data_IF_385386484878
#
_entry.id   IF_385386484878
#
_cell.length_a   1.000
_cell.length_b   1.000
_cell.length_c   1.000
_cell.angle_alpha   90.00
_cell.angle_beta   90.00
_cell.angle_gamma   90.00
#
_symmetry.space_group_name_H-M   'P 1'
#
loop_
_entity.id
_entity.type
_entity.pdbx_description
1 polymer ?
#
# COMPACT_ATOMS: atom_id res chain seq x y z
N UNK A 1 11.65 4.17 -8.14
CA UNK A 1 10.85 3.66 -8.49
C UNK A 1 10.50 3.30 -10.36
N UNK A 2 10.62 4.92 -10.68
CA UNK A 2 10.50 5.42 -12.45
C UNK A 2 11.50 4.06 -13.22
N UNK A 3 12.64 3.82 -12.72
CA UNK A 3 12.85 2.63 -13.38
C UNK A 3 12.70 1.38 -13.47
N UNK A 4 12.47 0.72 -11.92
CA UNK A 4 11.79 -0.14 -12.28
C UNK A 4 10.78 -0.49 -13.03
N UNK A 5 10.03 0.49 -13.23
CA UNK A 5 8.54 0.67 -14.03
C UNK A 5 9.32 0.69 -15.32
N UNK A 6 10.03 1.59 -15.65
CA UNK A 6 10.57 1.49 -17.13
C UNK A 6 11.21 -0.12 -17.70
N UNK A 7 12.11 -0.91 -16.55
CA UNK A 7 11.91 -2.54 -17.11
C UNK A 7 11.34 -3.35 -16.46
N UNK A 8 9.81 -3.01 -16.41
CA UNK A 8 8.72 -3.55 -16.32
C UNK A 8 8.87 -4.87 -14.90
N UNK A 9 9.39 -4.60 -13.86
CA UNK A 9 9.87 -4.94 -13.27
C UNK A 9 8.62 -5.23 -11.82
N UNK A 10 7.75 -4.53 -11.98
CA UNK A 10 6.85 -4.16 -10.50
C UNK A 10 5.50 -4.70 -11.22
N UNK A 11 4.67 -5.48 -10.71
CA UNK A 11 3.14 -5.40 -10.71
C UNK A 11 2.79 -4.39 -10.24
N UNK A 12 3.23 -4.08 -8.79
CA UNK A 12 2.31 -3.30 -8.22
C UNK A 12 3.26 -2.71 -6.41
N UNK A 13 2.74 -1.85 -5.83
CA UNK A 13 3.24 -1.40 -5.05
C UNK A 13 2.11 -1.19 -3.73
N UNK A 14 2.64 -1.36 -2.37
CA UNK A 14 2.06 -1.23 -1.16
C UNK A 14 1.37 0.07 -0.86
N UNK A 15 0.55 0.90 -1.15
CA UNK A 15 0.05 1.94 -0.87
C UNK A 15 -0.20 2.85 0.40
N UNK A 16 -1.07 1.78 0.95
CA UNK A 16 -1.63 1.71 1.94
C UNK A 16 -1.21 1.07 3.06
N UNK A 17 0.00 1.70 4.11
CA UNK A 17 0.60 1.33 5.17
C UNK A 17 0.54 1.87 6.20
N UNK A 18 0.46 0.96 7.45
CA UNK A 18 0.32 1.80 8.86
C UNK A 18 0.66 3.41 9.07
N UNK A 19 2.24 3.04 8.59
CA UNK A 19 3.15 4.44 9.24
C UNK A 19 3.10 5.51 7.75
N UNK A 20 2.36 5.31 6.62
CA UNK A 20 2.37 6.21 5.77
C UNK A 20 1.48 7.30 6.34
N UNK A 21 1.90 8.81 5.92
CA UNK A 21 1.04 9.83 5.72
C UNK A 21 -0.04 9.72 4.45
N UNK A 22 -1.08 10.66 4.83
CA UNK A 22 -2.04 10.70 3.45
C UNK A 22 -1.19 11.64 2.45
N UNK A 23 -0.33 12.01 2.48
CA UNK A 23 0.26 13.15 1.53
C UNK A 23 1.69 11.92 0.88
N UNK A 24 2.11 10.77 1.47
CA UNK A 24 2.51 9.48 1.03
C UNK A 24 1.65 8.73 0.49
N UNK A 25 0.37 8.49 0.79
CA UNK A 25 -0.38 7.47 0.17
C UNK A 25 -0.73 8.13 -0.83
N UNK A 26 -1.06 9.39 -1.19
CA UNK A 26 -1.71 10.23 -2.33
C UNK A 26 -0.47 10.33 -3.47
N UNK A 27 0.42 10.15 -2.78
CA UNK A 27 1.50 10.09 -3.85
C UNK A 27 1.58 8.70 -4.71
N UNK A 28 1.77 7.93 -3.63
CA UNK A 28 1.99 6.49 -4.29
C UNK A 28 0.65 6.16 -4.83
N UNK A 29 -0.80 6.64 -4.79
CA UNK A 29 -2.29 6.28 -5.32
C UNK A 29 -1.65 7.38 -7.02
N UNK A 30 -1.25 8.13 -6.83
CA UNK A 30 -1.21 8.81 -7.64
C UNK A 30 -0.38 8.28 -8.97
N UNK A 31 1.35 7.53 -8.15
CA UNK A 31 1.81 7.10 -9.08
C UNK A 31 1.80 5.56 -9.82
N UNK A 32 0.94 5.15 -8.86
CA UNK A 32 0.22 3.99 -9.13
C UNK A 32 -0.36 4.09 -10.57
N UNK A 33 -1.56 4.83 -10.43
CA UNK A 33 -2.47 5.32 -11.77
C UNK A 33 -1.78 5.75 -13.00
N UNK A 34 -1.11 6.50 -12.95
CA UNK A 34 0.02 6.99 -13.91
C UNK A 34 0.77 6.00 -14.42
N UNK A 35 1.00 5.00 -13.96
CA UNK A 35 1.93 4.04 -14.20
C UNK A 35 1.31 2.61 -14.31
N UNK A 36 -0.05 2.28 -14.21
CA UNK A 36 -0.71 1.48 -14.54
C UNK A 36 -0.73 -0.04 -13.59
N UNK A 37 0.07 0.45 -12.43
CA UNK A 37 0.32 -0.52 -11.59
C UNK A 37 -0.64 -1.08 -10.43
N UNK A 38 -0.69 -2.12 -9.76
CA UNK A 38 -1.34 -2.52 -8.89
C UNK A 38 -1.38 -2.14 -7.38
N UNK A 39 -1.92 -1.64 -6.49
CA UNK A 39 -2.15 -1.05 -5.36
C UNK A 39 -2.31 -2.17 -4.27
N UNK A 40 -1.78 -2.15 -3.16
CA UNK A 40 -2.03 -2.99 -1.91
C UNK A 40 -1.99 -2.37 -0.62
N UNK A 41 -2.19 -3.21 0.30
CA UNK A 41 -2.60 -2.88 1.44
C UNK A 41 -1.85 -3.60 2.50
N UNK A 42 -1.42 -3.40 3.48
CA UNK A 42 -0.66 -4.27 4.30
C UNK A 42 -0.68 -2.91 6.00
N UNK A 43 -0.74 -3.93 6.98
CA UNK A 43 -0.86 -3.22 8.51
C UNK A 43 0.78 -3.12 8.69
N UNK A 44 1.53 -4.59 8.34
CA UNK A 44 2.67 -5.02 8.80
C UNK A 44 2.50 -5.30 10.46
N UNK A 45 1.28 -6.01 10.59
CA UNK A 45 2.03 -6.19 11.93
C UNK A 45 2.53 -7.45 12.19
N UNK A 46 3.38 -7.67 13.18
CA UNK A 46 4.14 -8.34 13.71
C UNK A 46 3.89 -8.91 15.58
N UNK A 47 2.58 -9.03 15.86
CA UNK A 47 2.72 -9.29 17.17
C UNK A 47 2.89 -8.52 18.06
N UNK A 48 3.90 -9.60 19.02
CA UNK A 48 4.56 -9.06 20.04
C UNK A 48 5.62 -8.36 19.94
N UNK A 49 6.25 -8.38 18.58
CA UNK A 49 7.15 -7.69 18.18
C UNK A 49 6.80 -6.54 17.74
N UNK A 50 5.94 -6.43 17.49
CA UNK A 50 5.47 -4.75 17.35
C UNK A 50 3.89 -4.38 18.03
N UNK A 51 3.65 -4.23 19.17
CA UNK A 51 2.95 -4.57 19.72
C UNK A 51 1.52 -3.19 19.41
N UNK A 52 2.04 -2.17 18.95
CA UNK A 52 1.06 -0.92 18.80
C UNK A 52 0.91 -1.53 17.10
N UNK A 53 1.32 -2.46 16.41
CA UNK A 53 0.81 -2.31 15.19
C UNK A 53 -0.31 -3.32 14.98
N UNK A 54 -1.83 -3.48 15.22
CA UNK A 54 -2.65 -4.24 15.41
C UNK A 54 -3.06 -4.71 13.87
N UNK A 55 -3.19 -5.84 14.06
CA UNK A 55 -3.53 -6.98 12.88
C UNK A 55 -4.89 -6.85 12.14
N UNK A 56 -5.22 -6.25 10.73
CA UNK A 56 -6.03 -5.51 10.84
C UNK A 56 -6.43 -4.32 10.82
N UNK A 57 -5.64 -2.99 11.98
CA UNK A 57 -5.97 -2.28 12.27
C UNK A 57 -5.03 -1.32 12.38
N UNK A 58 -4.11 -1.79 11.72
CA UNK A 58 -2.25 -1.15 11.43
C UNK A 58 -2.31 -0.40 12.73
N UNK A 59 -1.95 1.08 12.92
CA UNK A 59 -1.98 2.30 14.00
C UNK A 59 -3.28 2.81 13.73
N UNK A 60 -4.24 2.30 13.50
CA UNK A 60 -5.59 2.76 13.85
C UNK A 60 -6.18 3.41 12.65
N UNK A 61 -5.42 3.26 11.58
CA UNK A 61 -5.70 4.05 10.26
C UNK A 61 -5.66 3.24 9.27
N UNK A 62 -5.75 1.66 9.50
CA UNK A 62 -6.20 1.10 8.38
C UNK A 62 -7.63 0.33 8.63
N UNK A 63 -8.12 1.17 7.59
CA UNK A 63 -9.86 0.55 6.81
C UNK A 63 -9.94 0.95 5.54
N UNK A 64 -9.11 -0.46 4.75
CA UNK A 64 -9.01 0.07 2.77
C UNK A 64 -9.62 -0.69 2.54
N UNK A 65 -10.26 0.00 1.40
CA UNK A 65 -11.35 -0.18 0.39
C UNK A 65 -11.23 -1.86 -0.37
N UNK A 66 -11.96 -2.44 -0.64
CA UNK A 66 -11.85 -3.98 -1.61
C UNK A 66 -11.92 -3.41 -2.89
N UNK A 67 -12.11 -1.69 -3.10
CA UNK A 67 -11.80 -1.44 -4.20
C UNK A 67 -10.48 -1.09 -4.77
N UNK A 68 -9.81 -1.38 -3.86
CA UNK A 68 -7.62 -1.23 -4.28
C UNK A 68 -7.79 -2.38 -4.82
N UNK A 69 -8.30 -3.67 -4.59
CA UNK A 69 -7.34 -4.82 -5.17
C UNK A 69 -8.16 -5.54 -6.50
N UNK A 70 -9.16 -4.73 -6.64
CA UNK A 70 -10.84 -5.08 -7.86
C UNK A 70 -9.79 -5.04 -9.27
N UNK A 71 -8.82 -4.15 -9.24
CA UNK A 71 -8.11 -4.63 -10.91
C UNK A 71 -7.35 -6.00 -11.30
N UNK A 72 -6.69 -6.60 -9.87
CA UNK A 72 -6.11 -7.29 -9.51
C UNK A 72 -6.98 -8.97 -10.88
N UNK A 73 -8.59 -9.00 -10.63
CA UNK A 73 -9.44 -9.91 -10.79
C UNK A 73 -9.53 -9.51 -12.13
#
# INVERSE_FOLDING_TARGET
MEKLVQEGILDGVEVYYSGFSQEQITTLEKFCKEHNLYMSAGTDCHGERKPNIKLGIGLGNMNVSEEVIKSWL
#
